data_IF_285859622711
#
_entry.id   IF_285859622711
#
_cell.length_a   1.000
_cell.length_b   1.000
_cell.length_c   1.000
_cell.angle_alpha   90.00
_cell.angle_beta   90.00
_cell.angle_gamma   90.00
#
_symmetry.space_group_name_H-M   'P 1'
#
loop_
_entity.id
_entity.type
_entity.pdbx_description
1 polymer ?
#
# COMPACT_ATOMS: atom_id res chain seq x y z
N UNK A 1 5.13 -30.47 5.04
CA UNK A 1 5.33 -28.96 5.16
C UNK A 1 3.76 -28.72 4.63
N UNK A 2 3.34 -28.30 5.19
CA UNK A 2 1.72 -27.46 4.80
C UNK A 2 1.89 -26.16 3.87
N UNK A 3 1.42 -26.27 2.48
CA UNK A 3 2.25 -25.11 1.72
C UNK A 3 0.22 -24.26 2.77
N UNK A 4 0.65 -23.15 2.62
CA UNK A 4 -0.56 -22.22 3.18
C UNK A 4 -1.31 -21.31 1.69
N UNK A 5 -2.42 -21.31 1.78
CA UNK A 5 -2.98 -20.97 0.43
C UNK A 5 -2.46 -19.41 0.04
N UNK A 6 -1.37 -18.54 1.08
CA UNK A 6 -1.10 -17.63 0.84
C UNK A 6 -0.28 -18.04 -0.62
N UNK A 7 0.65 -18.78 0.19
CA UNK A 7 1.92 -19.35 -0.66
C UNK A 7 1.71 -19.68 -2.20
N UNK A 8 0.58 -20.36 -2.10
CA UNK A 8 0.22 -20.72 -3.97
C UNK A 8 -0.26 -19.85 -4.33
N UNK A 9 -1.24 -18.82 -3.66
CA UNK A 9 -1.28 -17.28 -4.69
C UNK A 9 -0.06 -16.25 -5.08
N UNK A 10 1.33 -16.92 -3.92
CA UNK A 10 2.27 -15.88 -4.67
C UNK A 10 3.05 -16.96 -5.57
N UNK A 11 2.89 -18.46 -5.40
CA UNK A 11 3.74 -19.30 -6.43
C UNK A 11 2.41 -18.84 -7.75
N UNK A 12 1.37 -18.41 -7.84
CA UNK A 12 0.66 -18.60 -8.96
C UNK A 12 0.79 -17.37 -9.60
N UNK A 13 1.10 -16.41 -8.64
CA UNK A 13 1.21 -14.76 -8.93
C UNK A 13 2.78 -14.91 -9.90
N UNK A 14 3.59 -15.56 -8.90
CA UNK A 14 5.07 -15.53 -10.04
C UNK A 14 4.99 -16.01 -11.23
N UNK A 15 3.96 -17.50 -11.16
CA UNK A 15 4.13 -18.14 -12.80
C UNK A 15 3.69 -17.23 -13.70
N UNK A 16 2.39 -16.47 -13.06
CA UNK A 16 1.08 -16.07 -14.24
C UNK A 16 1.37 -14.28 -14.18
N UNK A 17 2.09 -13.76 -13.38
CA UNK A 17 2.00 -11.98 -13.24
C UNK A 17 1.25 -11.75 -12.50
N UNK A 18 0.30 -11.55 -13.75
CA UNK A 18 -0.71 -10.82 -13.65
C UNK A 18 -2.21 -12.02 -13.59
N UNK A 19 -3.18 -11.48 -12.26
CA UNK A 19 -4.49 -12.53 -12.07
C UNK A 19 -5.33 -11.45 -11.62
N UNK A 20 -6.85 -11.82 -11.69
CA UNK A 20 -7.93 -11.64 -11.03
C UNK A 20 -8.41 -12.73 -9.97
N UNK A 21 -9.13 -11.72 -9.36
CA UNK A 21 -9.85 -12.68 -7.94
C UNK A 21 -10.34 -14.32 -8.23
N UNK A 22 -10.99 -14.51 -9.66
CA UNK A 22 -11.80 -15.93 -10.00
C UNK A 22 -10.77 -16.47 -10.43
N UNK A 23 -9.67 -15.96 -11.08
CA UNK A 23 -8.41 -16.87 -12.08
C UNK A 23 -7.28 -17.21 -10.45
N UNK A 24 -7.23 -16.29 -9.58
CA UNK A 24 -6.56 -17.43 -8.51
C UNK A 24 -6.99 -18.18 -7.84
N UNK A 25 -8.87 -17.61 -7.50
CA UNK A 25 -9.11 -19.32 -7.01
C UNK A 25 -9.79 -20.40 -7.51
N UNK A 26 -9.75 -20.24 -8.69
CA UNK A 26 -9.53 -21.83 -9.78
C UNK A 26 -8.01 -21.96 -9.76
N UNK A 27 -7.11 -21.64 -9.29
CA UNK A 27 -5.85 -21.77 -9.31
C UNK A 27 -5.27 -22.43 -8.08
N UNK A 28 -5.32 -21.93 -6.89
CA UNK A 28 -5.40 -22.49 -5.55
C UNK A 28 -6.86 -23.96 -5.51
N UNK A 29 -7.82 -24.10 -6.08
CA UNK A 29 -8.70 -24.78 -5.84
C UNK A 29 -9.81 -24.37 -4.48
N UNK A 30 -9.71 -23.34 -4.49
CA UNK A 30 -10.67 -22.55 -2.94
C UNK A 30 -11.63 -21.62 -3.22
N UNK A 31 -12.69 -21.26 -2.57
CA UNK A 31 -14.08 -20.47 -2.26
C UNK A 31 -12.90 -19.01 -3.01
N UNK A 32 -13.92 -18.18 -4.03
CA UNK A 32 -13.61 -17.15 -4.29
C UNK A 32 -13.79 -16.47 -3.34
N UNK A 33 -14.78 -16.34 -2.98
CA UNK A 33 -15.23 -15.60 -0.92
C UNK A 33 -13.90 -15.32 -0.51
N UNK A 34 -13.62 -16.87 -0.26
CA UNK A 34 -12.12 -16.61 0.94
C UNK A 34 -10.86 -16.21 0.01
N UNK A 35 -10.44 -16.79 -1.10
CA UNK A 35 -9.81 -16.19 -1.85
C UNK A 35 -9.74 -14.52 -1.98
N UNK A 36 -10.91 -14.00 -2.22
CA UNK A 36 -10.80 -12.11 -2.15
C UNK A 36 -10.47 -12.18 -0.81
N UNK A 37 -10.68 -12.43 0.37
CA UNK A 37 -10.53 -11.90 1.72
C UNK A 37 -9.06 -12.09 2.13
N UNK A 38 -8.28 -12.75 1.72
CA UNK A 38 -6.82 -13.61 1.69
C UNK A 38 -5.51 -12.73 0.74
N UNK A 39 -6.73 -12.51 -0.50
CA UNK A 39 -6.11 -11.32 -1.37
C UNK A 39 -5.80 -9.63 -1.09
N UNK A 40 -6.31 -9.34 -0.05
CA UNK A 40 -7.24 -8.40 0.65
C UNK A 40 -6.08 -8.56 1.69
N UNK A 41 -6.36 -9.19 2.79
CA UNK A 41 -5.20 -9.41 3.23
C UNK A 41 -3.59 -9.41 2.92
N UNK A 42 -3.04 -10.16 1.73
CA UNK A 42 -2.16 -9.96 1.45
C UNK A 42 -1.98 -8.35 0.62
N UNK A 43 -2.35 -7.78 0.28
CA UNK A 43 -2.66 -7.13 0.13
C UNK A 43 -2.21 -5.89 1.00
N UNK A 44 -2.96 -5.28 2.32
CA UNK A 44 -2.63 -4.90 2.78
C UNK A 44 -1.29 -5.20 3.98
N UNK A 45 -0.62 -6.23 4.24
CA UNK A 45 0.83 -6.95 4.29
C UNK A 45 2.08 -6.55 3.09
N UNK A 46 1.37 -5.82 1.95
CA UNK A 46 2.07 -5.35 0.75
C UNK A 46 2.54 -6.36 0.27
N UNK A 47 2.03 -7.49 0.00
CA UNK A 47 2.91 -8.93 -0.64
C UNK A 47 2.23 -8.75 -1.97
N UNK A 48 1.17 -7.83 -2.61
CA UNK A 48 0.47 -8.11 -3.89
C UNK A 48 -0.10 -6.51 -3.95
N UNK A 49 -0.24 -6.29 -4.90
CA UNK A 49 -0.75 -4.48 -5.82
C UNK A 49 -1.90 -5.06 -6.74
N UNK A 50 -2.44 -4.10 -6.67
CA UNK A 50 -3.39 -4.07 -7.39
C UNK A 50 -2.68 -3.33 -9.18
N UNK A 51 -3.19 -3.91 -10.20
CA UNK A 51 -2.22 -3.81 -11.40
C UNK A 51 -2.63 -4.08 -12.59
N UNK A 52 -3.99 -2.82 -12.52
CA UNK A 52 -5.17 -2.59 -13.38
C UNK A 52 -6.14 -3.75 -13.11
N UNK A 53 -7.22 -3.79 -14.18
CA UNK A 53 -8.30 -4.79 -14.22
C UNK A 53 -8.04 -5.81 -15.55
N UNK A 54 -8.53 -6.67 -15.43
CA UNK A 54 -8.76 -8.23 -16.23
C UNK A 54 -10.17 -8.40 -16.67
N UNK A 55 -10.86 -8.73 -17.36
CA UNK A 55 -12.46 -8.83 -17.70
C UNK A 55 -12.90 -8.23 -17.04
N UNK A 56 -12.78 -6.53 -16.55
CA UNK A 56 -13.32 -5.91 -15.96
C UNK A 56 -13.27 -5.71 -14.30
N UNK A 57 -12.87 -6.83 -13.80
CA UNK A 57 -12.56 -7.43 -12.35
C UNK A 57 -10.83 -6.83 -12.04
N UNK A 58 -10.78 -6.33 -10.91
CA UNK A 58 -9.50 -5.76 -10.51
C UNK A 58 -8.44 -6.87 -10.69
N UNK A 59 -7.32 -6.54 -11.38
CA UNK A 59 -5.90 -7.65 -11.38
C UNK A 59 -5.04 -7.47 -10.23
N UNK A 60 -4.67 -8.37 -10.09
CA UNK A 60 -3.33 -8.13 -9.23
C UNK A 60 -2.30 -8.96 -9.63
N UNK A 61 -0.78 -8.70 -8.96
CA UNK A 61 0.58 -9.10 -9.25
C UNK A 61 1.52 -8.61 -7.96
N UNK A 62 2.57 -9.54 -8.11
CA UNK A 62 3.42 -9.55 -6.95
C UNK A 62 4.23 -7.88 -7.01
N UNK A 63 4.14 -7.57 -5.98
CA UNK A 63 5.36 -6.36 -5.48
C UNK A 63 6.33 -6.94 -4.89
N UNK A 64 7.44 -6.20 -5.04
CA UNK A 64 9.05 -6.72 -4.55
C UNK A 64 9.17 -7.39 -3.02
N UNK A 65 8.44 -7.29 -2.54
CA UNK A 65 8.30 -8.04 -1.27
C UNK A 65 7.27 -9.16 -1.29
N UNK A 66 6.53 -9.44 -2.09
CA UNK A 66 5.78 -10.61 -2.68
C UNK A 66 6.87 -11.37 -3.23
N UNK A 67 7.56 -10.70 -4.71
CA UNK A 67 8.27 -11.49 -4.70
C UNK A 67 9.46 -12.52 -4.13
N UNK A 68 10.28 -11.31 -2.81
CA UNK A 68 11.15 -11.99 -2.33
C UNK A 68 10.89 -13.31 -1.62
N UNK A 69 9.69 -13.72 -1.09
CA UNK A 69 8.81 -14.56 -0.52
C UNK A 69 8.74 -15.86 -1.14
N UNK A 70 8.41 -15.66 -2.83
CA UNK A 70 8.43 -16.79 -3.11
C UNK A 70 9.54 -17.97 -3.53
N UNK A 71 9.89 -18.71 -2.86
CA UNK A 71 11.04 -19.80 -2.95
C UNK A 71 11.22 -20.12 -4.50
N UNK A 72 12.93 -19.44 -4.94
CA UNK A 72 12.88 -19.32 -5.99
C UNK A 72 13.48 -20.56 -6.54
N UNK A 73 12.74 -21.65 -6.97
CA UNK A 73 12.68 -23.08 -7.58
C UNK A 73 14.08 -22.37 -8.76
N UNK A 74 14.72 -22.14 -8.68
CA UNK A 74 15.80 -21.50 -9.46
C UNK A 74 16.16 -22.57 -10.37
N UNK A 75 15.15 -22.54 -11.51
CA UNK A 75 14.98 -23.09 -12.96
C UNK A 75 14.79 -22.01 -13.89
N UNK A 76 15.32 -20.74 -13.58
CA UNK A 76 15.86 -20.06 -14.38
C UNK A 76 16.35 -20.69 -15.33
N UNK A 77 15.78 -20.76 -16.81
CA UNK A 77 16.71 -21.65 -17.79
C UNK A 77 17.15 -20.21 -18.51
N UNK A 78 18.90 -20.39 -18.11
CA UNK A 78 19.47 -19.51 -18.65
C UNK A 78 18.79 -19.50 -20.42
N UNK A 79 18.38 -18.35 -21.15
CA UNK A 79 18.80 -18.12 -22.56
C UNK A 79 20.28 -18.63 -22.53
N UNK A 80 20.89 -19.32 -23.27
CA UNK A 80 22.01 -19.49 -24.36
C UNK A 80 21.88 -18.35 -25.14
N UNK A 81 23.51 -17.79 -24.43
CA UNK A 81 23.45 -16.75 -25.95
C UNK A 81 24.25 -17.67 -27.07
N UNK A 82 24.35 -17.61 -28.03
CA UNK A 82 25.04 -17.73 -29.19
C UNK A 82 25.39 -16.37 -29.52
N UNK A 83 27.07 -16.70 -29.33
CA UNK A 83 27.93 -15.12 -30.04
C UNK A 83 27.83 -15.79 -31.23
N UNK A 84 27.73 -14.16 -32.13
CA UNK A 84 28.32 -13.83 -33.01
C UNK A 84 29.21 -12.64 -33.46
N UNK A 85 30.57 -12.45 -33.63
CA UNK A 85 31.53 -11.19 -34.23
C UNK A 85 30.52 -10.79 -35.36
N UNK A 86 30.47 -9.31 -35.28
CA UNK A 86 30.82 -8.71 -36.34
C UNK A 86 30.91 -7.26 -35.72
N UNK A 87 32.49 -6.84 -35.64
CA UNK A 87 33.24 -5.68 -36.36
C UNK A 87 32.42 -5.26 -36.99
N UNK A 88 32.76 -4.11 -37.30
CA UNK A 88 33.38 -3.06 -37.96
C UNK A 88 32.93 -1.44 -37.56
N UNK A 89 33.92 -0.50 -37.61
CA UNK A 89 34.07 0.60 -37.85
C UNK A 89 33.60 1.31 -36.86
N UNK A 90 34.72 1.84 -35.82
CA UNK A 90 35.71 2.92 -35.73
C UNK A 90 34.61 4.83 -35.72
N UNK A 91 34.75 4.94 -34.79
CA UNK A 91 35.04 6.48 -35.03
C UNK A 91 34.98 6.81 -33.78
N UNK A 92 35.91 7.25 -33.43
CA UNK A 92 36.87 8.01 -32.57
C UNK A 92 36.04 9.70 -32.31
N UNK A 93 35.70 10.22 -31.44
CA UNK A 93 36.30 11.70 -31.26
C UNK A 93 35.00 12.45 -29.85
N UNK A 94 36.17 11.94 -28.77
CA UNK A 94 35.56 13.12 -27.77
C UNK A 94 36.86 13.44 -27.82
N UNK A 95 37.33 14.74 -27.01
CA UNK A 95 36.10 16.09 -26.37
C UNK A 95 36.47 17.28 -26.40
N UNK A 96 35.62 18.13 -25.64
CA UNK A 96 35.97 19.53 -25.45
C UNK A 96 34.79 19.42 -23.91
N UNK A 97 35.71 20.45 -22.90
CA UNK A 97 35.67 20.60 -21.61
C UNK A 97 35.50 22.23 -21.18
N UNK A 98 34.87 22.45 -20.38
CA UNK A 98 34.71 23.52 -19.28
C UNK A 98 33.00 23.93 -18.95
N UNK A 99 32.78 24.54 -17.75
CA UNK A 99 33.29 25.12 -16.66
C UNK A 99 32.12 25.81 -15.90
N UNK A 100 31.84 25.61 -14.65
CA UNK A 100 31.65 26.92 -13.63
C UNK A 100 29.92 27.64 -13.76
N UNK A 101 28.67 27.68 -13.76
CA UNK A 101 28.87 28.60 -12.05
C UNK A 101 27.23 28.52 -11.52
N UNK A 102 26.89 28.28 -10.38
CA UNK A 102 25.81 28.75 -9.48
C UNK A 102 26.10 30.33 -9.23
N UNK A 103 25.16 31.33 -9.32
CA UNK A 103 24.95 31.94 -7.79
C UNK A 103 23.48 31.85 -7.62
N UNK A 104 23.73 32.09 -5.93
CA UNK A 104 22.64 32.28 -4.86
C UNK A 104 21.22 33.13 -5.09
N UNK A 105 20.99 33.74 -4.71
CA UNK A 105 19.29 34.32 -4.52
C UNK A 105 18.30 34.11 -3.82
N UNK A 106 18.55 33.69 -2.57
CA UNK A 106 17.62 33.86 -1.15
C UNK A 106 16.63 34.86 -1.30
N UNK A 107 15.73 34.11 -1.24
CA UNK A 107 14.65 35.55 -0.09
C UNK A 107 12.97 35.03 0.39
N UNK A 108 12.46 34.29 1.04
CA UNK A 108 12.30 35.14 3.01
C UNK A 108 11.04 34.29 3.27
N UNK A 109 11.06 33.58 4.47
CA UNK A 109 9.64 33.34 5.11
C UNK A 109 9.58 34.29 6.05
N UNK A 110 8.29 34.31 6.19
CA UNK A 110 7.72 33.86 7.83
C UNK A 110 6.68 32.40 8.23
N UNK A 111 7.40 30.95 8.93
CA UNK A 111 6.99 31.26 10.35
C UNK A 111 6.02 31.55 10.40
N UNK A 112 5.31 30.42 11.51
CA UNK A 112 4.27 29.85 12.60
C UNK A 112 4.03 28.88 12.82
N UNK A 113 4.89 28.18 13.54
CA UNK A 113 4.75 27.70 14.86
C UNK A 113 3.59 27.65 15.91
N UNK A 114 3.07 25.84 15.59
CA UNK A 114 2.37 25.73 16.47
C UNK A 114 3.52 24.17 17.00
N UNK A 115 4.39 24.08 17.98
CA UNK A 115 4.86 23.56 18.70
C UNK A 115 3.93 23.70 19.90
N UNK A 116 2.99 22.85 20.12
CA UNK A 116 2.44 22.33 21.35
C UNK A 116 2.18 21.69 21.74
N UNK A 117 2.56 20.77 22.19
CA UNK A 117 2.41 19.29 23.16
C UNK A 117 1.37 18.12 22.13
N UNK A 118 2.45 16.90 21.99
CA UNK A 118 2.15 15.83 22.65
C UNK A 118 3.47 14.93 22.98
N UNK A 119 4.27 15.11 24.09
CA UNK A 119 5.15 13.88 24.69
C UNK A 119 4.57 13.09 24.64
N UNK A 120 5.52 12.00 24.24
CA UNK A 120 5.56 11.13 24.64
C UNK A 120 4.33 9.84 25.62
N UNK A 121 3.75 9.22 24.43
CA UNK A 121 2.91 8.66 26.03
C UNK A 121 2.78 7.37 25.22
N UNK A 122 4.29 6.48 25.71
CA UNK A 122 3.96 5.13 25.94
C UNK A 122 3.34 5.01 27.16
N UNK A 123 1.57 4.68 26.46
CA UNK A 123 0.89 3.81 27.27
C UNK A 123 -0.76 3.51 27.28
N UNK A 124 -1.44 2.38 26.52
CA UNK A 124 -2.49 2.48 26.43
C UNK A 124 -3.20 3.14 25.19
N UNK A 125 -3.22 3.16 24.08
CA UNK A 125 -3.76 4.38 23.57
C UNK A 125 -5.82 4.05 23.31
N UNK A 126 -5.86 4.88 24.41
CA UNK A 126 -7.46 4.88 24.58
C UNK A 126 -7.95 5.82 23.62
N UNK A 127 -9.46 5.40 22.94
CA UNK A 127 -9.61 6.58 21.66
C UNK A 127 -10.00 7.42 22.17
N UNK A 128 -9.55 8.54 21.53
CA UNK A 128 -9.51 10.26 21.64
C UNK A 128 -10.52 10.53 20.64
N UNK A 129 -11.33 11.48 20.79
CA UNK A 129 -12.62 12.42 20.30
C UNK A 129 -12.17 13.39 20.17
N UNK A 130 -12.45 14.05 18.76
CA UNK A 130 -12.16 15.45 19.00
C UNK A 130 -13.24 15.98 17.46
N UNK A 131 -13.90 17.44 18.00
CA UNK A 131 -14.66 17.88 16.87
C UNK A 131 -14.17 19.15 16.31
N UNK A 132 -13.90 19.08 15.30
CA UNK A 132 -12.78 20.29 14.36
C UNK A 132 -13.78 21.45 14.77
N UNK A 133 -13.72 22.70 14.38
CA UNK A 133 -14.21 23.91 14.00
C UNK A 133 -15.31 23.85 13.23
N UNK A 134 -14.62 22.97 12.14
CA UNK A 134 -15.59 22.78 10.47
C UNK A 134 -16.72 22.26 10.87
N UNK A 135 -17.28 21.57 12.33
CA UNK A 135 -17.80 20.25 12.43
C UNK A 135 -17.70 18.98 12.27
N UNK A 136 -16.45 18.93 11.46
CA UNK A 136 -15.92 17.02 11.63
C UNK A 136 -15.71 17.07 12.65
N UNK A 137 -16.21 15.80 13.10
CA UNK A 137 -16.00 14.88 13.93
C UNK A 137 -14.78 13.83 13.95
N UNK A 138 -13.40 13.82 14.96
CA UNK A 138 -12.20 12.89 14.51
C UNK A 138 -12.80 11.88 15.71
N UNK A 139 -12.10 10.29 15.26
CA UNK A 139 -12.02 9.66 15.80
C UNK A 139 -10.41 8.91 16.18
N UNK A 140 -9.61 8.70 16.49
CA UNK A 140 -8.41 8.47 17.07
C UNK A 140 -8.13 7.14 17.76
N UNK A 141 -8.10 5.87 17.13
CA UNK A 141 -8.21 4.79 17.68
C UNK A 141 -6.79 3.82 16.95
N UNK A 142 -5.94 3.13 17.98
CA UNK A 142 -4.86 2.10 17.65
C UNK A 142 -4.30 2.65 16.22
N UNK A 143 -3.59 3.80 16.78
CA UNK A 143 -2.98 4.99 14.99
C UNK A 143 -4.09 4.80 14.16
N UNK A 144 -5.13 4.64 14.17
CA UNK A 144 -5.72 5.04 13.00
C UNK A 144 -6.97 6.60 13.15
N UNK A 145 -7.02 7.56 12.40
CA UNK A 145 -8.00 8.73 12.31
C UNK A 145 -9.13 8.34 11.38
N UNK A 146 -10.37 8.33 11.79
CA UNK A 146 -11.42 8.44 11.47
C UNK A 146 -12.16 9.35 11.48
N UNK A 147 -12.31 10.02 10.53
CA UNK A 147 -12.94 11.60 10.09
C UNK A 147 -14.39 11.12 9.16
N UNK A 148 -15.39 12.08 10.04
CA UNK A 148 -16.86 11.51 9.98
C UNK A 148 -17.17 13.03 9.54
N UNK A 149 -17.38 13.09 8.31
CA UNK A 149 -18.17 14.67 7.74
C UNK A 149 -19.43 14.90 8.86
N UNK A 150 -19.17 16.44 8.47
CA UNK A 150 -20.37 17.65 9.40
C UNK A 150 -21.92 16.82 8.89
N UNK A 151 -21.88 16.74 7.75
CA UNK A 151 -23.15 16.28 7.58
C UNK A 151 -23.72 14.91 8.26
N UNK A 152 -22.58 14.21 8.68
CA UNK A 152 -22.99 12.67 9.25
C UNK A 152 -22.82 13.09 10.73
N UNK A 153 -22.61 13.65 11.30
CA UNK A 153 -22.54 13.91 12.41
C UNK A 153 -23.99 14.14 13.21
N UNK A 154 -24.57 14.80 12.67
CA UNK A 154 -25.88 14.86 13.30
C UNK A 154 -26.71 13.22 13.43
N UNK A 155 -26.38 12.46 12.33
CA UNK A 155 -27.27 11.56 11.91
C UNK A 155 -26.54 10.51 13.34
N UNK A 156 -25.32 10.38 12.87
CA UNK A 156 -24.10 9.75 14.21
C UNK A 156 -24.55 9.76 15.34
N UNK A 157 -25.19 11.03 15.94
CA UNK A 157 -24.96 11.99 17.77
C UNK A 157 -27.11 10.73 17.98
N UNK A 158 -27.73 10.71 17.07
CA UNK A 158 -29.18 10.18 17.14
C UNK A 158 -28.52 9.28 16.78
N UNK A 159 -28.15 8.05 16.24
CA UNK A 159 -28.03 6.61 16.90
C UNK A 159 -27.44 6.11 18.07
N UNK A 160 -26.26 6.98 18.66
CA UNK A 160 -25.76 7.03 19.51
C UNK A 160 -27.19 7.29 20.83
N UNK A 161 -28.43 7.76 20.41
CA UNK A 161 -29.57 7.81 21.23
C UNK A 161 -29.25 8.84 22.78
N UNK A 162 -30.07 8.93 23.20
CA UNK A 162 -30.45 9.72 24.86
C UNK A 162 -30.02 8.51 25.45
N UNK A 163 -28.94 8.46 25.85
CA UNK A 163 -28.69 7.73 27.65
C UNK A 163 -29.78 8.11 27.93
N UNK A 164 -30.47 7.11 28.40
CA UNK A 164 -31.53 7.28 29.28
C UNK A 164 -31.46 8.04 30.89
N UNK A 165 -31.29 9.28 30.93
CA UNK A 165 -31.58 10.25 31.83
C UNK A 165 -32.76 9.92 32.86
N UNK A 166 -32.53 8.56 33.63
CA UNK A 166 -33.42 8.55 34.43
C UNK A 166 -33.62 6.47 34.95
N UNK A 167 -32.54 6.74 35.71
CA UNK A 167 -33.13 5.37 36.63
C UNK A 167 -32.36 5.82 38.03
N UNK A 168 -32.04 6.76 38.76
CA UNK A 168 -32.23 7.53 40.39
C UNK A 168 -32.89 7.73 40.77
N UNK A 169 -34.08 7.63 41.70
CA UNK A 169 -34.78 7.51 42.43
C UNK A 169 -34.27 6.87 43.72
#
# INVERSE_FOLDING_TARGET
MTTSYSDLILQALAKHGRLNTPQLAAKISCDTKKTTQLVSLMRTNKKLKTDGAIDGLAAYSLTDRGRSLVPVDTKAATPSAPASLDDLADSQMRPTKQQAAEPNARATRPVADLRNSLAHLEDKEAPAFGLLNTGEFLIMADGHTIKIPAEYVPVMRAQLGPATAGAFQ
#
